data_IF_961672820093
#
_entry.id   IF_961672820093
#
_cell.length_a   1.000
_cell.length_b   1.000
_cell.length_c   1.000
_cell.angle_alpha   90.00
_cell.angle_beta   90.00
_cell.angle_gamma   90.00
#
_symmetry.space_group_name_H-M   'P 1'
#
loop_
_entity.id
_entity.type
_entity.pdbx_description
1 polymer ?
#
# COMPACT_ATOMS: atom_id res chain seq x y z
N UNK A 1 -14.21 -7.85 -3.34
CA UNK A 1 -14.79 -6.83 -4.52
C UNK A 1 -14.11 -7.01 -5.61
N UNK A 2 -15.00 -6.81 -7.20
CA UNK A 2 -14.40 -6.28 -8.74
C UNK A 2 -14.57 -5.16 -8.46
N UNK A 3 -13.73 -4.52 -9.65
CA UNK A 3 -13.95 -3.33 -10.15
C UNK A 3 -13.49 -3.47 -11.51
N UNK A 4 -14.26 -3.13 -12.56
CA UNK A 4 -14.07 -3.15 -14.31
C UNK A 4 -12.75 -1.98 -14.67
N UNK A 5 -11.79 -1.95 -15.18
CA UNK A 5 -10.61 -1.26 -15.41
C UNK A 5 -10.77 -0.05 -16.24
N UNK A 6 -11.96 -0.72 -17.31
CA UNK A 6 -11.83 0.53 -18.41
C UNK A 6 -13.58 0.87 -17.77
N UNK A 7 -14.47 0.83 -16.72
CA UNK A 7 -15.78 1.64 -16.83
C UNK A 7 -15.80 1.50 -15.41
N UNK A 8 -17.57 1.75 -15.06
CA UNK A 8 -17.86 2.21 -13.93
C UNK A 8 -18.82 1.14 -13.27
N UNK A 9 -18.27 -0.60 -14.03
CA UNK A 9 -19.13 -1.86 -13.37
C UNK A 9 -18.50 -2.18 -12.01
N UNK A 10 -19.05 -2.45 -10.70
CA UNK A 10 -18.48 -2.37 -9.94
C UNK A 10 -19.35 -3.74 -8.88
N UNK A 11 -18.75 -4.67 -8.69
CA UNK A 11 -19.45 -5.99 -8.01
C UNK A 11 -18.97 -6.86 -6.46
N UNK A 12 -19.48 -6.84 -5.18
CA UNK A 12 -18.96 -7.52 -4.35
C UNK A 12 -19.28 -9.25 -5.01
N UNK A 13 -18.16 -9.77 -4.85
CA UNK A 13 -18.20 -10.77 -5.40
C UNK A 13 -18.08 -12.26 -3.98
N UNK A 14 -17.68 -11.58 -2.86
CA UNK A 14 -17.40 -12.42 -1.44
C UNK A 14 -17.33 -11.36 -0.95
N UNK A 15 -18.48 -12.38 0.62
CA UNK A 15 -18.39 -11.84 1.82
C UNK A 15 -18.09 -12.89 2.77
N UNK A 16 -16.38 -12.44 3.33
CA UNK A 16 -15.61 -13.91 3.99
C UNK A 16 -15.67 -13.73 5.54
N UNK A 17 -16.59 -14.56 6.60
CA UNK A 17 -16.24 -14.21 7.74
C UNK A 17 -15.00 -14.20 8.34
N UNK A 18 -14.62 -13.73 8.66
CA UNK A 18 -12.42 -13.73 9.20
C UNK A 18 -12.16 -13.76 11.03
N UNK A 19 -12.35 -14.85 11.44
CA UNK A 19 -12.07 -14.28 12.89
C UNK A 19 -10.45 -14.26 13.41
N UNK A 20 -9.60 -15.40 11.98
CA UNK A 20 -8.42 -15.23 12.52
C UNK A 20 -7.74 -15.25 10.86
N UNK A 21 -7.38 -14.02 10.11
CA UNK A 21 -6.92 -14.13 8.86
C UNK A 21 -5.56 -14.08 9.28
N UNK A 22 -4.86 -15.59 8.24
CA UNK A 22 -4.00 -15.56 7.85
C UNK A 22 -3.55 -16.06 6.52
N UNK A 23 -1.83 -16.17 5.81
CA UNK A 23 -1.83 -16.32 4.72
C UNK A 23 -2.28 -17.54 3.91
N UNK A 24 -2.03 -18.30 4.15
CA UNK A 24 -3.26 -19.98 3.90
C UNK A 24 -4.22 -20.02 3.74
N UNK A 25 -5.26 -19.42 4.37
CA UNK A 25 -6.78 -18.64 4.32
C UNK A 25 -6.90 -17.98 3.09
N UNK A 26 -5.81 -16.93 3.08
CA UNK A 26 -6.29 -16.14 1.72
C UNK A 26 -6.12 -16.83 0.59
N UNK A 27 -4.71 -17.07 0.49
CA UNK A 27 -4.26 -18.30 -0.25
C UNK A 27 -5.74 -19.38 -1.00
N UNK A 28 -6.06 -19.93 -0.36
CA UNK A 28 -7.29 -21.05 -0.07
C UNK A 28 -8.96 -20.10 -0.93
N UNK A 29 -8.96 -18.63 0.14
CA UNK A 29 -9.88 -17.99 -0.60
C UNK A 29 -9.77 -17.31 -2.28
N UNK A 30 -8.36 -16.78 -2.52
CA UNK A 30 -7.80 -16.39 -3.62
C UNK A 30 -7.90 -17.32 -4.62
N UNK A 31 -7.93 -19.02 -4.82
CA UNK A 31 -7.13 -19.97 -5.60
C UNK A 31 -9.26 -19.78 -6.35
N UNK A 32 -9.87 -20.02 -5.12
CA UNK A 32 -11.30 -20.05 -5.18
C UNK A 32 -12.26 -18.97 -6.17
N UNK A 33 -11.47 -17.44 -5.61
CA UNK A 33 -12.12 -16.60 -5.71
C UNK A 33 -11.82 -16.14 -8.32
N UNK A 34 -10.56 -16.39 -7.55
CA UNK A 34 -9.90 -16.66 -8.98
C UNK A 34 -10.72 -17.61 -10.22
N UNK A 35 -10.80 -18.82 -9.76
CA UNK A 35 -11.52 -19.53 -10.45
C UNK A 35 -13.05 -19.09 -10.66
N UNK A 36 -13.81 -19.08 -9.47
CA UNK A 36 -14.82 -18.49 -10.09
C UNK A 36 -14.98 -17.49 -11.03
N UNK A 37 -14.22 -16.57 -10.89
CA UNK A 37 -13.92 -15.04 -11.82
C UNK A 37 -13.96 -15.52 -13.08
N UNK A 38 -13.02 -16.87 -13.23
CA UNK A 38 -12.67 -17.13 -14.77
C UNK A 38 -13.71 -18.28 -15.36
N UNK A 39 -14.78 -18.37 -14.89
CA UNK A 39 -15.61 -19.51 -15.09
C UNK A 39 -16.91 -18.39 -15.64
N UNK A 40 -16.78 -17.25 -14.87
CA UNK A 40 -17.80 -16.40 -15.24
C UNK A 40 -17.52 -15.58 -16.19
N UNK A 41 -16.24 -15.69 -17.07
CA UNK A 41 -15.61 -14.86 -18.03
C UNK A 41 -14.84 -13.65 -17.61
N UNK A 42 -14.91 -13.19 -16.42
CA UNK A 42 -14.21 -12.31 -15.95
C UNK A 42 -13.01 -12.48 -15.67
N UNK A 43 -12.38 -11.96 -16.46
CA UNK A 43 -10.58 -12.03 -16.38
C UNK A 43 -9.72 -10.68 -15.17
N UNK A 44 -9.58 -10.97 -14.35
CA UNK A 44 -8.94 -10.63 -13.23
C UNK A 44 -7.68 -10.38 -13.97
N UNK A 45 -7.01 -8.93 -14.22
CA UNK A 45 -5.92 -8.38 -14.06
C UNK A 45 -5.34 -8.07 -12.83
N UNK A 46 -5.56 -7.96 -11.82
CA UNK A 46 -5.03 -7.24 -10.44
C UNK A 46 -5.09 -7.33 -9.53
N UNK A 47 -4.78 -7.53 -8.36
CA UNK A 47 -5.63 -7.56 -6.94
C UNK A 47 -4.93 -6.44 -6.36
N UNK A 48 -5.94 -5.91 -5.93
CA UNK A 48 -5.34 -4.64 -4.75
C UNK A 48 -6.00 -4.65 -3.27
N UNK A 49 -4.77 -5.03 -2.45
CA UNK A 49 -5.20 -5.28 -1.01
C UNK A 49 -4.36 -3.97 0.04
N UNK A 50 -4.86 -3.80 1.11
CA UNK A 50 -3.94 -3.46 2.16
C UNK A 50 -2.46 -3.50 1.99
N UNK A 51 -1.84 -2.68 3.31
CA UNK A 51 -0.53 -3.11 3.40
C UNK A 51 -0.40 -3.64 5.20
N UNK A 52 -1.39 -4.36 4.99
CA UNK A 52 -1.25 -5.68 6.42
C UNK A 52 -0.14 -6.53 6.52
N UNK A 53 0.20 -6.78 7.25
CA UNK A 53 1.31 -8.36 7.76
C UNK A 53 0.91 -9.13 7.50
N UNK A 54 -0.52 -9.39 6.84
CA UNK A 54 -0.85 -10.59 6.86
C UNK A 54 -0.32 -10.70 5.30
N UNK A 55 -1.05 -9.83 4.31
CA UNK A 55 -0.88 -9.89 3.33
C UNK A 55 -0.07 -9.39 2.63
N UNK A 56 1.37 -8.38 3.25
CA UNK A 56 2.85 -8.70 2.68
C UNK A 56 3.20 -10.25 2.98
N UNK A 57 2.86 -11.54 3.95
CA UNK A 57 3.19 -12.29 3.74
C UNK A 57 2.45 -13.18 2.65
N UNK A 58 1.60 -13.13 2.66
CA UNK A 58 0.75 -13.89 1.71
C UNK A 58 1.20 -13.35 0.44
N UNK A 59 1.52 -12.65 -0.60
CA UNK A 59 2.14 -12.11 -1.48
C UNK A 59 3.83 -12.92 -1.89
N UNK A 60 4.59 -12.66 -1.66
CA UNK A 60 5.87 -13.37 -1.53
C UNK A 60 5.46 -15.17 -1.43
N UNK A 61 5.04 -15.18 -0.19
CA UNK A 61 4.85 -16.60 0.10
C UNK A 61 4.41 -17.51 -0.48
N UNK A 62 3.16 -17.18 -0.93
CA UNK A 62 1.77 -17.70 -1.15
C UNK A 62 1.60 -17.53 -3.13
N UNK A 63 2.23 -16.28 -3.22
CA UNK A 63 1.94 -16.14 -4.93
C UNK A 63 3.18 -16.17 -6.05
N UNK A 64 4.17 -15.40 -5.05
CA UNK A 64 5.26 -15.04 -6.01
C UNK A 64 6.57 -15.84 -5.98
N UNK A 65 6.71 -17.18 -4.79
CA UNK A 65 7.54 -18.34 -4.90
C UNK A 65 8.88 -17.62 -3.99
N UNK A 66 8.78 -17.03 -2.96
CA UNK A 66 9.71 -16.66 -1.75
C UNK A 66 9.42 -14.76 -2.12
N UNK A 67 9.84 -14.41 -3.29
CA UNK A 67 10.12 -12.86 -3.47
C UNK A 67 8.73 -12.47 -3.99
N UNK A 68 8.20 -10.75 -3.55
CA UNK A 68 7.55 -10.21 -4.46
C UNK A 68 7.89 -9.83 -6.03
N UNK A 69 6.84 -10.30 -6.38
CA UNK A 69 6.81 -9.95 -8.04
C UNK A 69 5.69 -8.88 -8.69
N UNK A 70 6.30 -7.82 -9.59
CA UNK A 70 5.34 -7.11 -10.20
C UNK A 70 4.54 -7.66 -10.87
N UNK A 71 4.29 -8.90 -11.54
CA UNK A 71 3.58 -9.39 -12.06
C UNK A 71 3.80 -11.18 -11.73
N UNK A 72 2.79 -11.80 -11.97
CA UNK A 72 2.70 -13.35 -11.80
C UNK A 72 2.07 -13.83 -12.92
N UNK A 73 2.13 -14.94 -13.31
CA UNK A 73 1.40 -16.15 -13.96
C UNK A 73 -0.50 -16.12 -13.70
N UNK A 74 -1.04 -15.17 -14.52
CA UNK A 74 -2.62 -15.76 -13.97
C UNK A 74 -3.08 -17.04 -13.90
N UNK A 75 -3.73 -17.45 -13.10
CA UNK A 75 -4.02 -19.06 -12.87
C UNK A 75 -4.58 -20.17 -13.35
N UNK A 76 -5.16 -19.45 -14.28
CA UNK A 76 -5.78 -19.61 -15.14
C UNK A 76 -5.92 -19.65 -16.80
N UNK A 77 -4.53 -19.05 -17.05
CA UNK A 77 -3.97 -18.66 -18.24
C UNK A 77 -2.69 -18.48 -18.36
N UNK A 78 -1.33 -19.27 -18.69
CA UNK A 78 -0.04 -19.01 -18.83
C UNK A 78 0.23 -17.98 -19.54
N UNK A 79 -0.79 -17.17 -20.54
CA UNK A 79 -0.31 -16.21 -21.27
C UNK A 79 -0.55 -14.98 -20.85
N UNK A 80 -1.09 -14.76 -19.49
CA UNK A 80 -1.73 -13.74 -19.03
C UNK A 80 -1.33 -13.22 -17.69
N UNK A 81 -0.93 -12.02 -17.44
CA UNK A 81 -0.12 -11.83 -16.49
C UNK A 81 -1.07 -11.31 -14.99
N UNK A 82 -0.88 -11.16 -14.18
CA UNK A 82 -2.06 -10.45 -12.63
C UNK A 82 -0.70 -9.71 -12.03
N UNK A 83 -1.47 -8.60 -11.76
CA UNK A 83 -0.41 -7.69 -10.79
C UNK A 83 -0.83 -7.57 -9.81
N UNK A 84 -0.42 -8.64 -8.19
CA UNK A 84 -0.53 -7.81 -7.20
C UNK A 84 0.01 -6.50 -6.83
N UNK A 85 -1.11 -5.62 -6.08
CA UNK A 85 -1.08 -3.93 -6.25
C UNK A 85 -1.37 -3.97 -4.88
N UNK A 86 -0.20 -3.23 -3.65
CA UNK A 86 -0.73 -2.81 -2.40
C UNK A 86 -1.54 -1.35 -2.61
N UNK A 87 -2.06 -0.92 -1.79
CA UNK A 87 -3.12 0.48 -1.99
C UNK A 87 -1.80 1.14 -1.47
N UNK A 88 -1.87 2.45 -2.70
CA UNK A 88 -0.76 3.46 -2.91
C UNK A 88 -1.29 4.16 -1.46
N UNK A 89 -2.52 4.69 -0.90
CA UNK A 89 -3.32 5.59 -0.07
C UNK A 89 -2.68 5.15 1.36
N UNK A 90 -2.62 3.57 1.73
CA UNK A 90 -2.07 3.41 2.85
C UNK A 90 -1.06 3.12 2.96
N UNK A 91 0.08 3.04 1.53
CA UNK A 91 1.29 3.39 1.72
C UNK A 91 2.37 4.69 1.92
N UNK A 92 1.01 5.85 1.81
CA UNK A 92 1.35 6.99 1.67
C UNK A 92 1.14 7.51 2.97
N UNK A 93 -0.12 6.90 3.71
CA UNK A 93 -0.19 7.81 5.10
C UNK A 93 0.81 6.74 5.97
N UNK A 94 1.31 5.48 5.96
CA UNK A 94 2.30 4.86 6.26
C UNK A 94 3.80 5.38 6.27
N UNK A 95 4.18 6.62 4.75
CA UNK A 95 5.28 7.08 4.89
C UNK A 95 5.30 8.47 5.79
N UNK A 96 4.21 9.17 5.72
CA UNK A 96 3.31 10.23 6.57
C UNK A 96 3.52 10.04 7.80
N UNK A 97 3.49 8.95 8.54
CA UNK A 97 3.49 8.79 9.93
C UNK A 97 4.68 8.14 10.18
N UNK A 98 5.23 7.81 9.65
CA UNK A 98 7.04 7.34 9.91
C UNK A 98 7.60 8.76 9.64
N UNK A 99 7.19 9.83 9.07
CA UNK A 99 7.66 11.15 8.92
C UNK A 99 7.00 11.99 10.13
N UNK A 100 6.06 11.80 10.64
CA UNK A 100 5.81 12.45 11.81
C UNK A 100 6.72 11.96 12.96
N UNK A 101 6.87 10.87 13.16
CA UNK A 101 7.64 10.18 14.01
C UNK A 101 9.04 10.71 14.45
N UNK A 102 9.65 11.31 13.19
CA UNK A 102 11.31 11.34 13.07
C UNK A 102 11.65 10.02 12.71
N UNK A 103 10.89 8.68 12.26
CA UNK A 103 11.66 7.65 11.87
C UNK A 103 12.60 7.23 10.86
N UNK A 104 13.11 6.72 10.91
CA UNK A 104 13.53 6.46 9.18
C UNK A 104 12.87 5.35 8.32
N UNK A 105 12.69 5.46 7.38
CA UNK A 105 12.28 4.17 6.51
C UNK A 105 13.14 3.33 6.06
N UNK A 106 13.06 2.30 6.34
CA UNK A 106 14.12 1.25 5.88
C UNK A 106 13.49 0.72 4.09
N UNK A 107 14.05 1.95 2.88
CA UNK A 107 14.05 1.11 2.28
C UNK A 107 14.65 -0.33 1.74
N UNK A 108 14.24 -0.99 1.33
CA UNK A 108 15.10 -2.34 1.29
C UNK A 108 15.03 -2.00 -0.37
N UNK A 109 16.50 -1.84 -0.98
CA UNK A 109 16.27 -1.41 -2.39
C UNK A 109 16.96 -2.74 -2.99
N UNK A 110 16.96 -3.77 -2.58
CA UNK A 110 17.31 -4.98 -3.39
C UNK A 110 17.04 -5.34 -4.90
N UNK A 111 15.92 -4.35 -4.95
CA UNK A 111 15.95 -4.87 -6.87
C UNK A 111 16.32 -3.37 -7.26
N UNK A 112 16.99 -3.07 -7.14
CA UNK A 112 17.78 -1.53 -7.93
C UNK A 112 19.07 -2.24 -7.92
N UNK A 113 19.56 -3.58 -7.74
CA UNK A 113 20.73 -3.97 -7.66
C UNK A 113 21.72 -3.28 -6.26
N UNK A 114 20.91 -2.25 -5.74
CA UNK A 114 21.87 -1.28 -4.54
C UNK A 114 21.81 -2.48 -2.96
N UNK A 115 22.39 -2.99 -2.86
CA UNK A 115 22.50 -3.74 -1.34
C UNK A 115 22.54 -2.57 0.23
N UNK A 116 21.75 -1.46 -0.28
CA UNK A 116 21.53 -0.70 0.73
C UNK A 116 20.26 -0.30 0.76
N UNK A 117 20.51 -0.19 2.35
CA UNK A 117 19.27 0.37 2.67
C UNK A 117 19.12 2.38 2.85
N UNK A 118 18.32 2.77 2.40
CA UNK A 118 18.39 3.97 2.84
C UNK A 118 17.72 4.48 3.43
N UNK A 119 18.34 5.19 4.52
CA UNK A 119 18.02 5.65 5.76
C UNK A 119 17.20 7.63 5.34
N UNK A 120 16.44 7.67 4.77
CA UNK A 120 16.33 9.45 4.35
C UNK A 120 16.22 10.05 5.51
N UNK A 121 16.80 10.33 6.62
CA UNK A 121 17.25 11.54 7.88
C UNK A 121 16.37 12.76 7.79
N UNK A 122 14.99 12.11 7.95
CA UNK A 122 14.33 13.76 7.57
C UNK A 122 14.37 14.80 8.74
N UNK A 123 15.44 14.48 9.35
CA UNK A 123 16.47 15.92 10.08
C UNK A 123 16.16 17.32 9.31
N UNK A 124 16.33 17.39 7.82
CA UNK A 124 16.63 18.55 7.39
C UNK A 124 15.17 18.69 6.97
N UNK A 125 14.13 17.94 7.34
CA UNK A 125 12.63 18.72 7.00
C UNK A 125 12.20 19.06 8.29
N UNK A 126 12.56 18.32 9.35
CA UNK A 126 12.40 19.07 10.82
C UNK A 126 12.77 20.05 10.95
N UNK A 127 13.79 20.62 10.45
CA UNK A 127 14.41 22.40 10.23
C UNK A 127 13.59 22.73 9.55
N UNK A 128 13.12 22.65 8.44
CA UNK A 128 12.22 23.15 7.58
C UNK A 128 10.60 23.20 8.01
N UNK A 129 10.16 22.15 8.39
CA UNK A 129 8.91 22.68 9.75
C UNK A 129 9.24 23.27 10.85
N UNK A 130 9.72 23.08 11.40
CA UNK A 130 10.11 24.04 12.99
C UNK A 130 10.22 25.23 12.26
N UNK A 131 10.88 25.86 11.34
CA UNK A 131 11.09 26.96 11.14
C UNK A 131 9.87 27.67 10.39
N UNK A 132 9.48 26.91 9.83
CA UNK A 132 7.57 27.28 8.88
C UNK A 132 6.78 27.36 10.40
N UNK A 133 6.82 26.53 11.16
CA UNK A 133 5.51 26.91 12.49
C UNK A 133 5.88 27.69 13.24
N UNK A 134 7.53 28.20 13.58
CA UNK A 134 8.24 29.24 14.30
C UNK A 134 7.18 30.26 13.83
N UNK A 135 7.20 30.83 11.78
CA UNK A 135 7.13 32.07 11.13
C UNK A 135 5.43 32.06 11.19
N UNK A 136 4.75 30.49 11.40
CA UNK A 136 3.35 30.69 11.24
C UNK A 136 2.86 31.00 12.84
N UNK A 137 3.34 30.97 14.12
CA UNK A 137 3.70 31.46 15.14
C UNK A 137 3.65 32.66 15.25
N UNK A 138 4.91 33.54 15.28
CA UNK A 138 5.37 34.51 14.96
C UNK A 138 4.52 35.65 14.30
N UNK A 139 3.61 35.41 12.95
CA UNK A 139 2.89 35.40 12.15
C UNK A 139 1.16 36.43 13.33
N UNK A 140 1.03 35.02 14.00
CA UNK A 140 -0.34 35.19 14.65
C UNK A 140 0.17 35.54 15.76
N UNK A 141 1.18 36.14 16.64
CA UNK A 141 1.59 36.98 17.76
C UNK A 141 1.34 38.46 17.19
N UNK A 142 1.51 38.56 16.09
CA UNK A 142 2.09 40.03 15.29
C UNK A 142 0.40 40.09 14.66
N UNK A 143 -0.75 39.60 14.88
CA UNK A 143 -2.07 39.82 14.76
C UNK A 143 -2.96 40.19 15.49
N UNK A 144 -2.43 39.89 17.01
CA UNK A 144 -2.95 39.77 18.37
C UNK A 144 -2.00 40.94 18.77
N UNK A 145 -1.70 41.79 18.58
CA UNK A 145 -1.27 43.36 19.26
C UNK A 145 -2.87 44.25 19.49
N UNK A 146 -3.02 44.40 20.39
CA UNK A 146 -4.20 44.93 20.52
C UNK A 146 -4.16 46.24 19.90
N UNK A 147 -5.14 46.97 19.08
CA UNK A 147 -6.11 47.98 19.04
C UNK A 147 -6.30 48.34 20.70
N UNK A 148 -5.29 49.37 21.14
CA UNK A 148 -5.19 50.11 22.26
C UNK A 148 -5.65 51.57 21.95
N UNK A 149 -6.91 51.78 22.90
CA UNK A 149 -7.30 52.83 22.22
C UNK A 149 -7.03 54.53 22.18
#
# INVERSE_FOLDING_TARGET
MIKFVGGNYMDVVAFIPVIKLNGEFLYRKYILTMKTLYQIIFIALAVLVDNHPVNRKFFPHFLCGGELQTSITHPHNINRKFHPIFDPVNDFNNIYKGFQRQEYFTIHLNRLGVKSSLHPNFAQINLHYKVSRKSSETTIEAIIDPVCD
#
